data_IF_900777589757
#
_entry.id   IF_900777589757
#
_cell.length_a   1.000
_cell.length_b   1.000
_cell.length_c   1.000
_cell.angle_alpha   90.00
_cell.angle_beta   90.00
_cell.angle_gamma   90.00
#
_symmetry.space_group_name_H-M   'P 1'
#
loop_
_entity.id
_entity.type
_entity.pdbx_description
1 polymer ?
#
# COMPACT_ATOMS: atom_id res chain seq x y z
N UNK A 1 13.30 -14.81 -15.80
CA UNK A 1 13.30 -13.56 -15.19
C UNK A 1 11.91 -13.86 -14.43
N UNK A 2 12.21 -12.96 -12.82
CA UNK A 2 11.65 -12.90 -11.56
C UNK A 2 10.25 -12.50 -12.02
N UNK A 3 8.91 -13.50 -12.16
CA UNK A 3 7.61 -13.26 -12.06
C UNK A 3 7.24 -11.90 -11.21
N UNK A 4 6.48 -11.13 -12.23
CA UNK A 4 6.11 -9.56 -11.81
C UNK A 4 5.28 -9.36 -10.56
N UNK A 5 5.67 -9.42 -9.40
CA UNK A 5 5.13 -8.69 -7.98
C UNK A 5 5.20 -6.82 -7.83
N UNK A 6 4.03 -6.44 -7.63
CA UNK A 6 4.06 -4.80 -8.18
C UNK A 6 2.97 -4.67 -7.15
N UNK A 7 3.51 -3.59 -5.81
CA UNK A 7 2.11 -3.22 -4.98
C UNK A 7 2.23 -1.40 -4.95
N UNK A 8 1.03 -1.13 -4.85
CA UNK A 8 0.22 0.13 -5.04
C UNK A 8 0.42 0.65 -3.21
N UNK A 9 1.25 1.47 -3.21
CA UNK A 9 1.09 2.31 -1.94
C UNK A 9 0.81 4.07 -1.83
N UNK A 10 0.57 4.25 -0.73
CA UNK A 10 -0.10 5.89 -0.40
C UNK A 10 -0.88 5.85 0.80
N UNK A 11 -1.10 6.94 0.97
CA UNK A 11 -2.36 7.54 2.14
C UNK A 11 -3.83 7.02 1.68
N UNK A 12 -4.57 6.87 2.86
CA UNK A 12 -5.97 6.80 2.46
C UNK A 12 -6.99 7.59 1.86
N UNK A 13 -7.64 7.50 0.82
CA UNK A 13 -8.25 7.92 0.00
C UNK A 13 -7.51 8.42 -1.60
N UNK A 14 -6.17 7.77 -1.17
CA UNK A 14 -5.59 8.27 -2.72
C UNK A 14 -5.68 7.48 -4.11
N UNK A 15 -6.62 6.23 -4.27
CA UNK A 15 -6.91 5.36 -4.98
C UNK A 15 -5.98 4.50 -5.70
N UNK A 16 -5.43 3.77 -4.01
CA UNK A 16 -4.21 2.52 -4.39
C UNK A 16 -5.02 1.10 -5.14
N UNK A 17 -6.80 0.35 -4.46
CA UNK A 17 -7.53 -0.13 -4.88
C UNK A 17 -7.75 0.12 -6.91
N UNK A 18 -8.19 1.59 -7.29
CA UNK A 18 -8.64 1.66 -8.10
C UNK A 18 -7.25 1.38 -9.30
N UNK A 19 -6.13 1.71 -8.63
CA UNK A 19 -4.68 1.59 -9.87
C UNK A 19 -4.65 0.09 -9.86
N UNK A 20 -4.37 -0.62 -9.00
CA UNK A 20 -4.18 -1.63 -8.82
C UNK A 20 -5.13 -2.74 -9.62
N UNK A 21 -6.48 -2.29 -9.33
CA UNK A 21 -7.22 -3.39 -10.52
C UNK A 21 -7.00 -2.82 -11.78
N UNK A 22 -7.12 -1.53 -11.98
CA UNK A 22 -6.68 -1.33 -13.33
C UNK A 22 -5.41 -2.12 -14.32
N UNK A 23 -4.30 -2.20 -13.22
CA UNK A 23 -2.97 -2.91 -13.67
C UNK A 23 -3.45 -4.43 -13.92
N UNK A 24 -4.11 -4.98 -12.93
CA UNK A 24 -4.53 -6.55 -13.06
C UNK A 24 -5.59 -6.30 -13.72
N UNK A 25 -6.23 -5.79 -14.46
CA UNK A 25 -7.22 -5.65 -15.46
C UNK A 25 -6.26 -5.84 -17.04
N UNK A 26 -5.27 -4.93 -16.82
CA UNK A 26 -5.07 -4.46 -18.43
C UNK A 26 -3.95 -5.76 -18.61
N UNK A 27 -2.90 -5.93 -17.59
CA UNK A 27 -1.81 -6.91 -17.77
C UNK A 27 -2.23 -8.33 -17.59
N UNK A 28 -3.46 -8.86 -17.06
CA UNK A 28 -4.06 -10.04 -16.68
C UNK A 28 -3.21 -10.67 -15.09
N UNK A 29 -2.56 -9.66 -14.89
CA UNK A 29 -2.62 -10.10 -12.98
C UNK A 29 -3.09 -10.55 -11.78
N UNK A 30 -3.13 -11.06 -11.13
CA UNK A 30 -3.46 -11.66 -9.86
C UNK A 30 -3.73 -10.33 -9.18
N UNK A 31 -4.47 -10.16 -8.70
CA UNK A 31 -5.17 -8.49 -7.84
C UNK A 31 -5.16 -9.21 -6.30
N UNK A 32 -4.03 -8.99 -5.90
CA UNK A 32 -3.88 -9.14 -3.67
C UNK A 32 -4.67 -7.87 -3.24
N UNK A 33 -5.48 -8.20 -2.58
CA UNK A 33 -6.51 -6.78 -1.56
C UNK A 33 -6.40 -6.84 -0.32
N UNK A 34 -6.14 -5.73 0.30
CA UNK A 34 -6.23 -5.36 1.56
C UNK A 34 -7.68 -5.73 2.74
N UNK A 35 -7.48 -6.67 3.00
CA UNK A 35 -8.96 -7.02 4.24
C UNK A 35 -9.00 -5.66 5.29
N UNK A 36 -9.96 -5.05 5.02
CA UNK A 36 -10.35 -3.88 5.54
C UNK A 36 -10.70 -3.91 6.22
N UNK A 37 -12.53 -4.29 5.95
CA UNK A 37 -13.64 -4.70 6.36
C UNK A 37 -14.09 -6.03 7.28
N UNK A 38 -12.89 -6.26 7.56
CA UNK A 38 -13.51 -7.50 8.63
C UNK A 38 -12.27 -7.38 10.15
N UNK A 39 -11.82 -6.21 9.93
CA UNK A 39 -10.93 -6.25 11.08
C UNK A 39 -11.83 -5.60 12.34
N UNK A 40 -12.17 -6.27 13.35
CA UNK A 40 -12.95 -6.06 14.02
C UNK A 40 -12.75 -4.95 15.64
N UNK A 41 -11.69 -4.34 14.93
CA UNK A 41 -11.22 -3.25 15.72
C UNK A 41 -10.84 -1.53 15.05
N UNK A 42 -11.18 -1.64 13.82
CA UNK A 42 -11.60 -0.74 12.99
C UNK A 42 -12.04 0.54 13.43
N UNK A 43 -13.47 0.35 13.16
CA UNK A 43 -14.51 1.20 13.74
C UNK A 43 -14.13 1.82 15.21
N UNK A 44 -13.70 1.10 16.24
CA UNK A 44 -13.28 1.80 17.35
C UNK A 44 -12.22 2.52 17.60
N UNK A 45 -10.86 1.58 16.23
CA UNK A 45 -9.98 2.92 16.31
C UNK A 45 -10.02 4.28 15.91
N UNK A 46 -11.67 4.36 14.82
CA UNK A 46 -11.71 5.78 14.68
C UNK A 46 -12.33 6.31 15.66
N UNK A 47 -12.45 5.88 16.68
CA UNK A 47 -13.44 6.65 17.77
C UNK A 47 -12.37 6.65 19.01
N UNK A 48 -11.28 6.00 19.23
CA UNK A 48 -9.90 6.19 19.85
C UNK A 48 -8.74 5.31 19.61
N UNK A 49 -8.28 6.45 18.92
CA UNK A 49 -6.79 5.99 18.47
C UNK A 49 -5.85 5.35 19.25
N UNK A 50 -5.27 5.70 20.57
CA UNK A 50 -4.65 5.57 21.59
C UNK A 50 -5.31 4.00 22.35
N UNK A 51 -6.44 3.95 22.36
CA UNK A 51 -6.89 2.66 23.12
C UNK A 51 -7.02 1.16 22.09
N UNK A 52 -7.39 1.45 20.56
CA UNK A 52 -7.40 0.33 19.73
C UNK A 52 -6.67 0.23 18.86
N UNK A 53 -5.14 1.10 18.70
CA UNK A 53 -4.11 1.29 17.75
C UNK A 53 -3.27 -0.76 17.52
N UNK A 54 -3.15 -0.94 19.16
CA UNK A 54 -2.39 -2.15 18.87
C UNK A 54 -3.06 -3.27 18.19
N UNK A 55 -4.76 -3.56 18.74
CA UNK A 55 -4.80 -4.22 17.97
C UNK A 55 -5.28 -4.39 16.62
N UNK A 56 -6.10 -3.00 16.36
CA UNK A 56 -6.06 -2.98 14.90
C UNK A 56 -4.59 -3.09 14.04
N UNK A 57 -3.69 -2.78 14.56
CA UNK A 57 -2.36 -2.53 13.76
C UNK A 57 -2.06 -4.28 13.65
N UNK A 58 -2.20 -5.01 14.96
CA UNK A 58 -1.57 -6.25 15.07
C UNK A 58 -2.86 -7.42 14.14
N UNK A 59 -3.74 -6.95 14.15
CA UNK A 59 -4.91 -7.56 12.91
C UNK A 59 -4.52 -7.71 11.23
N UNK A 60 -4.06 -6.39 11.23
CA UNK A 60 -3.54 -6.10 9.45
C UNK A 60 -2.30 -6.64 9.48
N UNK A 61 -1.50 -6.53 10.35
CA UNK A 61 0.06 -7.51 10.32
C UNK A 61 -0.36 -9.05 10.36
N UNK A 62 -1.00 -9.91 10.98
CA UNK A 62 -1.50 -11.15 11.40
C UNK A 62 -2.27 -11.45 9.44
N UNK A 63 -3.08 -10.35 9.35
CA UNK A 63 -3.74 -10.75 8.05
C UNK A 63 -3.01 -10.68 6.71
N UNK A 64 -2.31 -9.53 6.53
CA UNK A 64 -1.23 -9.34 5.36
C UNK A 64 0.00 -10.37 5.65
N UNK A 65 0.43 -10.72 6.78
CA UNK A 65 1.47 -11.78 6.38
C UNK A 65 0.31 -13.48 6.40
N UNK A 66 -0.27 -13.41 6.59
CA UNK A 66 -1.31 -14.53 6.17
C UNK A 66 -1.51 -15.20 4.44
N UNK A 67 -1.92 -13.67 4.17
CA UNK A 67 -2.19 -13.56 2.46
C UNK A 67 -0.73 -13.39 1.67
N UNK A 68 0.43 -13.14 2.00
CA UNK A 68 1.77 -13.15 1.86
C UNK A 68 2.69 -14.24 1.98
N UNK A 69 2.07 -15.40 3.15
CA UNK A 69 2.96 -16.79 3.22
C UNK A 69 2.76 -17.11 1.93
N UNK A 70 1.45 -17.15 1.27
CA UNK A 70 0.44 -17.78 0.47
C UNK A 70 0.77 -17.70 -0.90
N UNK A 71 1.92 -16.04 -1.14
CA UNK A 71 1.76 -15.77 -2.21
C UNK A 71 2.94 -16.20 -3.50
N UNK A 72 3.60 -17.08 -2.97
CA UNK A 72 4.75 -17.83 -3.91
C UNK A 72 4.15 -19.04 -4.34
N UNK A 73 2.93 -19.81 -3.52
CA UNK A 73 1.82 -20.27 -4.66
C UNK A 73 1.00 -20.09 -4.86
N UNK A 74 0.54 -18.55 -5.02
CA UNK A 74 -0.30 -17.60 -5.75
C UNK A 74 0.35 -17.43 -7.47
N UNK A 75 1.79 -17.08 -6.99
CA UNK A 75 2.69 -16.30 -8.30
C UNK A 75 2.96 -17.99 -9.18
N UNK A 76 3.28 -19.19 -8.62
CA UNK A 76 3.50 -20.24 -9.25
C UNK A 76 1.97 -20.84 -9.92
N UNK A 77 0.92 -21.05 -9.54
CA UNK A 77 -0.64 -21.74 -9.86
C UNK A 77 -1.12 -20.05 -10.66
N UNK A 78 -1.15 -18.65 -10.65
CA UNK A 78 -1.96 -17.78 -11.67
C UNK A 78 -0.90 -16.79 -11.60
N UNK A 79 0.14 -16.92 -11.86
CA UNK A 79 1.28 -15.95 -12.76
C UNK A 79 1.58 -14.26 -11.83
N UNK A 80 1.67 -13.11 -12.39
CA UNK A 80 2.09 -12.42 -12.10
C UNK A 80 1.19 -11.65 -11.37
N UNK A 81 1.05 -10.96 -10.07
CA UNK A 81 0.50 -10.53 -8.85
C UNK A 81 0.63 -9.03 -8.84
N UNK A 82 -0.23 -8.00 -8.81
CA UNK A 82 -0.25 -6.97 -8.64
C UNK A 82 -1.21 -7.00 -6.87
N UNK A 83 -1.01 -5.85 -5.65
CA UNK A 83 -1.48 -5.95 -4.73
C UNK A 83 -1.40 -4.18 -4.31
N UNK A 84 -2.51 -3.93 -3.96
CA UNK A 84 -3.16 -2.53 -3.26
C UNK A 84 -2.68 -2.19 -2.12
N UNK A 85 -1.38 -2.96 -1.78
CA UNK A 85 -0.56 -2.67 -0.53
C UNK A 85 0.68 -3.13 -0.81
N UNK A 86 1.40 -2.99 0.51
CA UNK A 86 2.88 -3.55 0.78
C UNK A 86 3.09 -3.62 2.13
N UNK A 87 3.74 -4.65 2.66
CA UNK A 87 4.01 -4.76 4.34
C UNK A 87 4.27 -3.76 4.86
N UNK A 88 5.54 -2.94 4.66
CA UNK A 88 5.96 -2.10 5.21
C UNK A 88 4.79 -0.74 5.17
N UNK A 89 3.42 -0.83 4.66
CA UNK A 89 2.45 0.19 5.48
C UNK A 89 2.21 -0.46 6.88
N UNK A 90 2.95 -1.81 7.38
CA UNK A 90 2.56 -1.70 9.13
C UNK A 90 3.10 -1.00 9.72
N UNK A 91 4.31 -0.32 9.54
CA UNK A 91 5.25 0.05 10.42
C UNK A 91 4.79 1.54 10.03
N UNK A 92 4.18 2.39 8.73
CA UNK A 92 4.07 3.65 8.51
C UNK A 92 3.14 3.93 10.06
N UNK A 93 1.51 3.19 9.57
CA UNK A 93 0.86 3.30 10.67
C UNK A 93 1.01 2.48 11.78
N UNK A 94 1.82 1.85 12.82
CA UNK A 94 2.24 1.40 13.43
C UNK A 94 3.01 2.92 14.29
N UNK A 95 3.96 3.21 13.59
CA UNK A 95 5.03 4.23 14.20
C UNK A 95 3.91 5.39 14.58
N UNK A 96 2.61 5.94 13.63
CA UNK A 96 2.09 7.31 13.75
C UNK A 96 1.04 6.72 15.28
N UNK A 97 0.56 5.88 15.32
CA UNK A 97 -0.49 5.25 16.20
C UNK A 97 -0.18 4.52 17.53
N UNK A 98 0.89 4.04 17.46
CA UNK A 98 0.95 3.47 18.69
C UNK A 98 1.76 3.96 19.97
N UNK A 99 2.20 4.06 21.23
CA UNK A 99 3.19 4.08 21.87
C UNK A 99 4.35 3.60 21.91
N UNK A 100 5.56 4.45 22.15
CA UNK A 100 7.22 4.56 21.35
C UNK A 100 7.29 2.67 22.11
N UNK A 101 6.52 2.27 23.62
CA UNK A 101 6.95 1.18 24.12
C UNK A 101 6.23 0.11 23.03
N UNK A 102 5.01 0.22 23.03
CA UNK A 102 4.47 -0.41 22.05
C UNK A 102 4.74 -0.53 20.80
N UNK A 103 5.21 0.44 19.83
CA UNK A 103 5.99 0.43 18.52
C UNK A 103 6.91 -0.45 18.91
N UNK A 104 7.76 -0.52 19.80
CA UNK A 104 9.10 -1.44 19.81
C UNK A 104 8.60 -2.82 19.95
N UNK A 105 7.73 -3.22 20.13
CA UNK A 105 7.66 -4.80 20.71
C UNK A 105 6.90 -4.88 19.38
N UNK A 106 6.06 -4.11 18.41
CA UNK A 106 5.09 -3.98 17.10
C UNK A 106 6.40 -4.68 16.58
N UNK A 107 7.41 -3.72 16.10
CA UNK A 107 8.90 -3.25 15.62
C UNK A 107 9.15 -4.97 15.34
N UNK A 108 9.30 -5.35 16.24
CA UNK A 108 10.18 -6.45 16.81
C UNK A 108 9.21 -7.97 16.16
N UNK A 109 7.76 -7.81 16.35
CA UNK A 109 7.34 -9.19 15.96
C UNK A 109 6.73 -8.66 14.27
N UNK A 110 6.66 -7.99 13.49
CA UNK A 110 6.68 -7.46 12.59
C UNK A 110 7.95 -7.99 11.37
N UNK A 111 9.20 -7.82 12.31
CA UNK A 111 10.58 -7.94 11.47
C UNK A 111 10.78 -9.73 11.75
N UNK A 112 10.45 -10.43 12.76
CA UNK A 112 10.61 -11.32 13.09
C UNK A 112 9.52 -11.93 11.37
N UNK A 113 8.29 -11.73 11.51
CA UNK A 113 6.94 -12.15 10.57
C UNK A 113 7.43 -12.14 9.03
N UNK A 114 8.17 -10.60 8.82
CA UNK A 114 8.41 -10.46 7.29
C UNK A 114 9.74 -10.57 7.17
N UNK A 115 11.02 -11.97 7.75
CA UNK A 115 12.18 -11.79 7.41
C UNK A 115 12.56 -12.35 6.58
N UNK A 116 11.64 -13.41 6.02
CA UNK A 116 11.64 -14.37 4.63
C UNK A 116 10.88 -13.82 2.92
N UNK A 117 9.89 -12.62 4.16
CA UNK A 117 8.33 -12.42 2.77
C UNK A 117 9.28 -12.50 1.06
N UNK A 118 8.52 -12.53 0.22
CA UNK A 118 8.86 -11.81 -1.19
C UNK A 118 9.16 -10.69 -1.16
N UNK A 119 9.87 -10.20 -1.71
CA UNK A 119 9.76 -8.65 -2.12
C UNK A 119 8.75 -8.51 -3.64
N UNK A 120 8.70 -7.28 -3.61
CA UNK A 120 8.00 -6.79 -4.75
C UNK A 120 9.10 -6.29 -5.77
N UNK A 121 9.26 -6.46 -7.23
CA UNK A 121 9.59 -6.29 -7.77
C UNK A 121 9.65 -4.42 -8.52
N UNK A 122 8.61 -3.81 -7.85
CA UNK A 122 8.52 -2.32 -8.05
C UNK A 122 7.24 -2.01 -7.31
N UNK A 123 7.47 -0.40 -6.67
CA UNK A 123 6.85 0.09 -6.09
C UNK A 123 5.57 1.30 -6.53
N UNK A 124 4.16 1.45 -6.74
CA UNK A 124 4.09 2.83 -7.38
C UNK A 124 3.55 3.11 -6.16
N UNK A 125 3.62 4.31 -5.62
CA UNK A 125 3.51 5.26 -4.67
C UNK A 125 2.40 6.37 -5.64
N UNK A 126 1.25 6.48 -4.71
CA UNK A 126 0.43 7.39 -5.12
C UNK A 126 0.21 8.27 -4.17
N UNK A 127 0.85 10.31 -3.92
CA UNK A 127 0.49 11.26 -3.21
C UNK A 127 -0.73 12.01 -3.81
N UNK A 128 -1.26 12.83 -3.19
CA UNK A 128 -2.13 13.85 -3.46
C UNK A 128 -2.50 14.62 -2.85
N UNK A 129 -2.98 15.88 -2.68
CA UNK A 129 -2.94 17.15 -2.06
C UNK A 129 -4.10 16.33 -0.73
N UNK A 130 -4.21 17.11 0.30
CA UNK A 130 -5.10 16.66 1.61
C UNK A 130 -6.62 16.78 1.53
N UNK A 131 -6.66 18.09 0.42
CA UNK A 131 -8.52 18.33 -0.02
C UNK A 131 -8.76 16.97 -1.01
N UNK A 132 -7.13 17.09 -1.91
CA UNK A 132 -8.05 15.74 -2.97
C UNK A 132 -8.05 14.25 -1.84
N UNK A 133 -7.63 13.82 -1.00
CA UNK A 133 -7.74 12.54 -0.10
C UNK A 133 -9.15 12.54 0.61
N UNK A 134 -9.59 13.98 1.37
CA UNK A 134 -10.32 13.98 2.05
C UNK A 134 -11.63 14.01 1.25
N UNK A 135 -11.83 14.49 -0.05
CA UNK A 135 -12.66 14.72 -0.93
C UNK A 135 -12.88 13.09 -1.10
N UNK A 136 -11.79 12.28 -1.43
CA UNK A 136 -11.97 11.15 -2.15
C UNK A 136 -12.62 10.13 -0.86
N UNK A 137 -12.30 10.11 0.20
CA UNK A 137 -12.50 9.43 1.72
C UNK A 137 -14.30 9.75 1.45
N UNK A 138 -14.44 10.77 1.22
CA UNK A 138 -15.94 11.42 1.73
C UNK A 138 -16.87 10.68 0.68
N UNK A 139 -16.31 10.68 -0.60
CA UNK A 139 -16.93 9.95 -1.61
C UNK A 139 -17.16 8.42 -1.37
N UNK A 140 -16.19 7.55 -1.27
CA UNK A 140 -15.86 6.43 -0.98
C UNK A 140 -17.08 5.90 0.26
N UNK A 141 -17.46 6.87 1.16
CA UNK A 141 -18.50 6.70 2.04
C UNK A 141 -18.53 5.43 2.92
N UNK A 142 -17.41 4.97 3.53
CA UNK A 142 -17.02 4.13 4.69
C UNK A 142 -17.84 4.31 5.70
N UNK A 143 -18.86 3.46 6.29
CA UNK A 143 -18.58 3.94 7.64
C UNK A 143 -18.04 4.44 8.71
N UNK A 144 -16.93 3.42 8.56
CA UNK A 144 -15.52 3.44 9.70
C UNK A 144 -14.85 4.55 9.55
N UNK A 145 -14.77 4.80 8.35
CA UNK A 145 -13.83 6.16 7.96
C UNK A 145 -14.22 7.93 7.67
N UNK A 146 -15.86 7.80 8.23
CA UNK A 146 -16.57 9.09 8.73
C UNK A 146 -15.91 10.57 9.77
N UNK A 147 -15.27 9.71 10.44
CA UNK A 147 -14.36 10.12 11.92
C UNK A 147 -13.11 10.62 12.04
N UNK A 148 -12.91 9.94 10.47
CA UNK A 148 -11.37 10.04 10.64
C UNK A 148 -11.07 11.82 10.46
N UNK A 149 -10.51 12.32 11.52
CA UNK A 149 -9.97 13.70 11.42
C UNK A 149 -8.96 14.15 10.29
N UNK A 150 -8.59 14.87 9.47
CA UNK A 150 -8.40 15.93 8.96
C UNK A 150 -6.86 16.13 9.23
N UNK A 151 -6.76 16.38 10.36
CA UNK A 151 -4.74 16.78 10.75
C UNK A 151 -4.37 15.11 10.91
N UNK A 152 -5.08 14.07 11.11
CA UNK A 152 -4.26 12.51 11.17
C UNK A 152 -3.99 12.30 9.49
N UNK A 153 -4.96 12.60 8.22
CA UNK A 153 -4.68 12.40 6.98
C UNK A 153 -3.23 12.98 6.57
N UNK A 154 -3.18 14.55 7.50
CA UNK A 154 -2.13 15.03 6.80
C UNK A 154 -1.11 14.32 7.56
N UNK A 155 -0.66 14.46 8.42
CA UNK A 155 -0.06 13.73 9.01
C UNK A 155 0.74 12.14 8.65
N UNK A 156 -0.55 11.31 8.36
CA UNK A 156 -0.23 9.89 7.63
C UNK A 156 0.51 10.31 6.12
N UNK A 157 -0.13 11.51 5.58
CA UNK A 157 0.60 11.73 4.17
C UNK A 157 2.16 12.02 4.59
N UNK A 158 2.40 12.94 5.19
CA UNK A 158 3.93 13.20 5.56
C UNK A 158 4.69 12.00 6.24
N UNK A 159 3.84 11.05 6.89
CA UNK A 159 4.97 9.84 7.29
C UNK A 159 5.07 8.87 6.10
N UNK A 160 3.92 8.79 4.96
CA UNK A 160 3.94 8.05 3.74
C UNK A 160 5.20 8.77 3.22
N UNK A 161 5.08 10.16 2.93
CA UNK A 161 6.45 10.87 1.77
C UNK A 161 7.90 10.40 2.72
N UNK A 162 8.02 10.83 3.90
CA UNK A 162 9.28 10.34 4.65
C UNK A 162 9.45 8.97 4.27
N UNK A 163 8.96 8.02 4.56
CA UNK A 163 9.17 6.69 4.34
C UNK A 163 9.48 6.24 2.95
N UNK A 164 9.02 6.01 2.32
CA UNK A 164 9.30 6.08 1.00
C UNK A 164 10.51 6.84 0.76
N UNK A 165 10.73 8.03 0.71
CA UNK A 165 12.24 8.82 0.37
C UNK A 165 13.08 8.08 1.19
N UNK A 166 12.68 7.22 2.40
CA UNK A 166 13.91 6.24 2.92
C UNK A 166 13.88 5.10 2.36
N UNK A 167 13.26 4.56 2.04
CA UNK A 167 12.55 3.27 1.28
C UNK A 167 13.53 2.93 -0.08
N UNK A 168 13.46 4.28 -0.75
CA UNK A 168 14.21 3.94 -2.42
C UNK A 168 15.28 4.39 -1.81
N UNK A 169 16.41 5.08 -0.71
CA UNK A 169 17.81 4.71 -0.09
C UNK A 169 18.25 3.49 0.38
N UNK A 170 17.32 3.05 0.75
CA UNK A 170 17.71 1.69 1.46
C UNK A 170 17.36 0.47 0.61
N UNK A 171 16.35 0.28 -0.41
CA UNK A 171 16.06 -0.41 -1.27
C UNK A 171 16.74 0.14 -2.82
N UNK A 172 17.46 0.57 -3.53
CA UNK A 172 17.79 0.91 -4.41
C UNK A 172 17.49 0.03 -5.27
N UNK A 173 17.30 -1.63 -5.34
CA UNK A 173 16.94 -2.53 -6.37
C UNK A 173 15.49 -2.69 -6.34
N UNK A 174 14.79 -1.48 -5.67
CA UNK A 174 13.35 -1.81 -5.78
C UNK A 174 13.33 -0.86 -6.24
N UNK A 175 12.44 -0.59 -7.70
CA UNK A 175 12.54 1.09 -8.36
C UNK A 175 10.61 1.14 -7.34
N UNK A 176 10.79 2.40 -7.50
CA UNK A 176 9.42 3.45 -7.02
C UNK A 176 8.93 4.30 -7.97
N UNK A 177 7.44 3.63 -8.73
CA UNK A 177 7.47 4.93 -9.80
C UNK A 177 6.21 5.81 -8.15
N UNK A 178 6.49 7.62 -8.38
CA UNK A 178 6.02 8.28 -7.69
C UNK A 178 4.96 8.74 -9.04
N UNK A 179 3.53 8.84 -8.51
CA UNK A 179 2.38 9.40 -9.22
C UNK A 179 1.90 10.36 -8.02
N UNK A 180 1.47 11.66 -8.71
CA UNK A 180 0.82 13.04 -8.22
C UNK A 180 -0.51 12.77 -8.93
N UNK A 181 -1.85 12.15 -7.88
CA UNK A 181 -2.78 11.83 -7.76
C UNK A 181 -3.93 13.25 -8.52
N UNK A 182 -3.24 14.86 -7.84
CA UNK A 182 -3.95 15.37 -8.20
C UNK A 182 -3.65 16.49 -9.39
N UNK A 183 -2.57 15.90 -10.02
CA UNK A 183 -2.17 15.91 -11.89
C UNK A 183 -2.91 14.94 -12.82
N UNK A 184 -2.59 13.62 -12.02
CA UNK A 184 -3.11 12.63 -12.90
C UNK A 184 -4.88 11.91 -12.14
N UNK A 185 -5.87 11.66 -13.02
CA UNK A 185 -6.72 11.19 -12.87
C UNK A 185 -7.04 9.86 -13.46
N UNK A 186 -6.46 8.52 -13.22
CA UNK A 186 -6.33 7.32 -13.58
C UNK A 186 -7.75 6.70 -13.20
N UNK A 187 -8.89 7.46 -12.81
CA UNK A 187 -10.34 6.91 -12.53
C UNK A 187 -10.91 7.56 -13.85
N UNK A 188 -10.97 8.55 -13.94
CA UNK A 188 -11.74 9.03 -14.98
C UNK A 188 -11.08 9.69 -16.34
N UNK A 189 -10.05 9.57 -16.32
CA UNK A 189 -9.36 9.89 -17.46
C UNK A 189 -8.08 8.35 -18.14
N UNK A 190 -9.22 8.54 -19.65
CA UNK A 190 -8.05 7.22 -19.96
C UNK A 190 -6.77 7.56 -20.50
N UNK A 191 -6.65 8.69 -20.67
CA UNK A 191 -5.20 8.89 -20.71
C UNK A 191 -3.85 9.01 -20.38
N UNK A 192 -4.67 9.48 -18.82
CA UNK A 192 -3.92 9.56 -18.27
C UNK A 192 -3.66 7.94 -17.32
N UNK A 193 -4.63 6.86 -17.17
CA UNK A 193 -4.32 5.45 -16.95
C UNK A 193 -3.42 4.98 -18.05
N UNK A 194 -3.62 4.93 -19.39
CA UNK A 194 -2.74 4.98 -20.11
C UNK A 194 -1.06 5.27 -20.09
N UNK A 195 -0.98 6.62 -19.65
CA UNK A 195 0.32 7.09 -19.40
C UNK A 195 1.09 5.87 -18.21
N UNK A 196 -0.03 6.12 -17.06
CA UNK A 196 0.34 5.22 -15.86
C UNK A 196 0.73 3.87 -16.27
N UNK A 197 0.15 3.42 -16.86
CA UNK A 197 0.17 1.77 -17.33
C UNK A 197 1.19 1.44 -18.69
N UNK A 198 1.92 2.59 -19.23
CA UNK A 198 2.92 2.40 -20.03
C UNK A 198 3.65 2.49 -19.13
N UNK A 199 3.88 3.60 -18.52
CA UNK A 199 5.36 3.91 -17.18
C UNK A 199 5.50 2.49 -16.28
N UNK A 200 3.94 2.01 -15.82
CA UNK A 200 4.57 0.43 -15.45
C UNK A 200 5.16 -0.22 -15.92
N UNK A 201 4.84 -0.79 -17.19
CA UNK A 201 5.36 -1.74 -18.64
C UNK A 201 6.55 -1.58 -18.82
N UNK A 202 7.06 0.00 -18.75
CA UNK A 202 8.67 0.04 -19.44
C UNK A 202 9.42 0.26 -18.22
N UNK A 203 8.88 0.46 -17.07
CA UNK A 203 9.82 -0.07 -15.82
C UNK A 203 9.82 -1.61 -15.34
N UNK A 204 8.78 -2.27 -15.91
CA UNK A 204 9.54 -3.83 -16.03
C UNK A 204 10.30 -4.44 -16.89
N UNK A 205 10.13 -4.02 -18.39
CA UNK A 205 10.92 -4.50 -18.89
C UNK A 205 12.20 -3.93 -19.06
N UNK A 206 12.54 -2.48 -18.53
CA UNK A 206 13.94 -2.50 -17.82
C UNK A 206 14.50 -3.29 -16.91
N UNK A 207 14.08 -3.82 -15.72
CA UNK A 207 14.47 -5.10 -15.02
C UNK A 207 14.70 -6.31 -15.31
N UNK A 208 13.66 -7.02 -16.27
CA UNK A 208 13.87 -8.05 -17.30
C UNK A 208 15.67 -7.82 -18.08
N UNK A 209 15.76 -6.96 -18.41
CA UNK A 209 16.71 -6.98 -19.24
C UNK A 209 18.36 -6.58 -18.15
N UNK A 210 18.08 -6.13 -17.40
CA UNK A 210 19.45 -6.37 -15.81
C UNK A 210 19.21 -7.51 -15.56
N UNK A 211 18.46 -8.40 -15.86
CA UNK A 211 18.41 -9.81 -14.74
C UNK A 211 19.12 -10.69 -15.56
N UNK A 212 19.72 -10.48 -16.83
CA UNK A 212 19.99 -11.14 -17.99
C UNK A 212 21.89 -11.27 -17.90
#
# INVERSE_FOLDING_TARGET
MSVPFITVEGPIGVGKTSLSKAVSQTFDYHLLKEIVDENPFLGKFYEDISEWSFQTEMFFLCNRYKQLSDIHEIIEAQGPVVADYHIFKNLIFAKRTLKPTEYEKYESIYRILTADMPKPNMVIYLHASLDTLMKRIAMRGREVEKNISREYIEQLSSDYHQFIGHFEKMHPEIPVISLNGDELDFVKSEEDLQYVLRLVEEKLQQRSLHQK
#
